data_IF_427187897534
#
_entry.id   IF_427187897534
#
_cell.length_a   1.000
_cell.length_b   1.000
_cell.length_c   1.000
_cell.angle_alpha   90.00
_cell.angle_beta   90.00
_cell.angle_gamma   90.00
#
_symmetry.space_group_name_H-M   'P 1'
#
loop_
_entity.id
_entity.type
_entity.pdbx_description
1 polymer ?
#
# COMPACT_ATOMS: atom_id res chain seq x y z
N UNK A 1 -28.31 7.49 -17.21
CA UNK A 1 -28.26 6.99 -15.76
C UNK A 1 -26.19 6.58 -15.93
N UNK A 2 -25.83 6.25 -17.06
CA UNK A 2 -24.30 6.02 -16.94
C UNK A 2 -23.90 7.00 -16.60
N UNK A 3 -24.11 8.53 -16.81
CA UNK A 3 -22.86 9.85 -16.64
C UNK A 3 -23.04 9.56 -14.67
N UNK A 4 -23.86 9.59 -14.19
CA UNK A 4 -24.70 9.82 -12.80
C UNK A 4 -23.21 9.27 -11.97
N UNK A 5 -23.07 7.85 -12.27
CA UNK A 5 -22.34 6.92 -11.61
C UNK A 5 -21.14 7.12 -12.12
N UNK A 6 -20.71 6.96 -13.36
CA UNK A 6 -19.59 8.19 -13.70
C UNK A 6 -18.85 9.21 -12.82
N UNK A 7 -19.82 10.21 -12.60
CA UNK A 7 -19.35 11.35 -12.04
C UNK A 7 -19.32 11.22 -10.47
N UNK A 8 -19.61 10.20 -10.33
CA UNK A 8 -19.49 9.73 -8.72
C UNK A 8 -18.27 9.16 -8.70
N UNK A 9 -17.72 8.38 -9.16
CA UNK A 9 -16.81 7.86 -9.15
C UNK A 9 -15.37 8.60 -9.54
N UNK A 10 -15.30 9.62 -10.05
CA UNK A 10 -14.96 11.06 -10.13
C UNK A 10 -14.80 11.66 -9.29
N UNK A 11 -15.33 11.45 -8.35
CA UNK A 11 -15.36 11.79 -6.66
C UNK A 11 -14.14 10.86 -5.94
N UNK A 12 -13.75 9.86 -6.18
CA UNK A 12 -13.03 9.10 -5.67
C UNK A 12 -14.06 7.81 -4.98
N UNK A 13 -14.90 8.15 -4.91
CA UNK A 13 -16.17 7.29 -3.77
C UNK A 13 -16.63 6.09 -4.98
N UNK A 14 -16.80 5.09 -4.49
CA UNK A 14 -17.60 3.61 -4.67
C UNK A 14 -18.96 3.41 -3.88
N UNK A 15 -19.37 2.76 -4.50
CA UNK A 15 -21.19 2.37 -3.78
C UNK A 15 -20.79 0.86 -3.25
N UNK A 16 -21.16 0.37 -2.45
CA UNK A 16 -20.98 -0.78 -1.64
C UNK A 16 -21.46 -1.70 -3.17
N UNK A 17 -20.97 -2.68 -3.15
CA UNK A 17 -20.32 -4.06 -4.36
C UNK A 17 -19.92 -3.45 -5.17
N UNK A 18 -19.26 -1.78 -5.34
CA UNK A 18 -18.56 -1.57 -6.50
C UNK A 18 -16.92 -2.41 -6.71
N UNK A 19 -16.40 -1.28 -7.90
CA UNK A 19 -14.95 -2.39 -7.97
C UNK A 19 -14.21 -0.84 -7.86
N UNK A 20 -13.66 -1.10 -6.46
CA UNK A 20 -12.40 -0.44 -6.02
C UNK A 20 -11.07 -0.74 -6.64
N UNK A 21 -10.87 -1.46 -7.22
CA UNK A 21 -9.43 -2.06 -7.84
C UNK A 21 -9.55 -1.19 -9.59
N UNK A 22 -11.02 -0.28 -9.93
CA UNK A 22 -10.54 0.31 -11.12
C UNK A 22 -10.40 1.64 -11.30
N UNK A 23 -9.61 1.89 -12.33
CA UNK A 23 -9.58 3.61 -11.79
C UNK A 23 -10.65 4.35 -11.95
N UNK A 24 -9.94 5.70 -11.26
CA UNK A 24 -11.38 6.57 -10.76
C UNK A 24 -11.00 8.11 -11.65
N UNK A 25 -10.21 7.91 -12.00
CA UNK A 25 -9.89 9.29 -13.13
C UNK A 25 -9.59 10.21 -12.22
N UNK A 26 -9.20 10.47 -10.70
CA UNK A 26 -8.58 11.46 -9.75
C UNK A 26 -7.54 11.70 -9.62
N UNK A 27 -7.02 12.84 -9.00
CA UNK A 27 -5.85 13.41 -9.24
C UNK A 27 -4.51 12.66 -9.29
N UNK A 28 -4.64 11.54 -8.37
CA UNK A 28 -3.28 10.80 -8.46
C UNK A 28 -4.14 9.68 -7.73
N UNK A 29 -3.66 8.25 -7.97
CA UNK A 29 -3.86 6.56 -8.21
C UNK A 29 -3.01 6.45 -8.09
N UNK A 30 -2.16 5.50 -7.32
CA UNK A 30 -1.05 4.58 -6.57
C UNK A 30 -1.76 3.15 -6.68
N UNK A 31 -0.12 2.29 -7.45
CA UNK A 31 -0.45 0.73 -7.13
C UNK A 31 0.56 0.38 -6.75
N UNK A 32 0.86 -0.15 -5.85
CA UNK A 32 2.08 -1.07 -5.16
C UNK A 32 2.01 -1.82 -5.06
N UNK A 33 2.81 -2.89 -5.43
CA UNK A 33 3.26 -4.22 -5.34
C UNK A 33 4.23 -4.86 -4.14
N UNK A 34 4.19 -5.35 -3.22
CA UNK A 34 5.27 -5.47 -2.49
C UNK A 34 5.73 -7.49 -2.64
N UNK A 35 6.56 -7.98 -2.95
CA UNK A 35 7.27 -9.33 -2.56
C UNK A 35 8.24 -9.39 -1.51
N UNK A 36 7.32 -10.94 -1.01
CA UNK A 36 8.58 -11.09 0.47
C UNK A 36 8.92 -12.45 0.10
N UNK A 37 10.17 -12.65 0.04
CA UNK A 37 10.86 -14.12 0.00
C UNK A 37 11.02 -14.21 1.47
N UNK A 38 10.33 -15.00 2.03
CA UNK A 38 10.95 -15.10 3.61
C UNK A 38 12.11 -16.12 3.59
N UNK A 39 12.57 -17.32 2.89
CA UNK A 39 13.76 -17.81 3.57
C UNK A 39 14.96 -16.71 2.96
N UNK A 40 15.06 -16.47 2.03
CA UNK A 40 16.16 -15.42 2.40
C UNK A 40 16.08 -13.76 2.79
N UNK A 41 14.92 -13.85 3.38
CA UNK A 41 14.85 -12.57 4.39
C UNK A 41 14.81 -11.50 3.17
N UNK A 42 14.15 -11.40 1.69
CA UNK A 42 14.90 -10.23 1.32
C UNK A 42 12.83 -9.67 0.39
N UNK A 43 13.24 -8.07 0.59
CA UNK A 43 11.43 -8.18 0.10
C UNK A 43 12.03 -6.88 -0.82
N UNK A 44 10.77 -6.44 -1.95
CA UNK A 44 10.80 -5.72 -2.66
C UNK A 44 9.92 -5.33 -3.24
N UNK A 45 9.90 -3.66 -3.47
CA UNK A 45 8.59 -3.02 -3.59
C UNK A 45 8.89 -2.46 -5.36
N UNK A 46 7.19 -2.68 -5.48
CA UNK A 46 7.62 -1.55 -6.94
C UNK A 46 5.94 -1.05 -6.47
N UNK A 47 5.95 0.07 -7.06
CA UNK A 47 5.02 1.24 -7.40
C UNK A 47 4.82 2.23 -8.37
N UNK A 48 4.03 3.07 -8.53
CA UNK A 48 3.61 3.96 -9.63
C UNK A 48 2.02 4.69 -9.06
N UNK A 49 2.48 5.75 -8.67
CA UNK A 49 1.55 6.48 -8.93
C UNK A 49 1.47 8.09 -9.73
N UNK A 50 0.61 7.57 -10.74
CA UNK A 50 -0.52 7.88 -11.79
C UNK A 50 -0.98 9.28 -11.16
N UNK A 51 -0.52 10.46 -11.42
CA UNK A 51 -1.07 12.04 -11.81
C UNK A 51 -1.81 12.68 -12.60
N UNK A 52 -2.65 13.24 -12.67
CA UNK A 52 -3.76 14.08 -13.42
C UNK A 52 -3.18 15.20 -13.07
N UNK A 53 -3.15 16.25 -14.10
CA UNK A 53 -2.75 17.76 -14.34
C UNK A 53 -3.45 17.94 -15.99
N UNK A 54 -3.75 19.34 -16.12
CA UNK A 54 -3.99 20.07 -17.04
C UNK A 54 -3.58 19.92 -18.52
N UNK A 55 -2.23 19.66 -17.84
CA UNK A 55 -0.57 18.99 -19.05
C UNK A 55 -0.78 17.99 -19.99
N UNK A 56 -1.30 17.23 -19.27
CA UNK A 56 -1.30 15.49 -19.46
C UNK A 56 -1.17 14.92 -17.98
N UNK A 57 -1.57 13.55 -18.03
CA UNK A 57 -0.94 12.61 -17.11
C UNK A 57 0.42 12.02 -16.91
N UNK A 58 0.76 11.92 -16.07
CA UNK A 58 2.50 11.64 -15.84
C UNK A 58 2.67 10.77 -14.39
N UNK A 59 3.55 9.87 -14.30
CA UNK A 59 3.64 8.80 -13.43
C UNK A 59 5.04 9.21 -12.28
N UNK A 60 5.01 9.10 -11.06
CA UNK A 60 6.14 8.80 -10.31
C UNK A 60 6.03 7.24 -10.18
N UNK A 61 7.30 6.86 -10.35
CA UNK A 61 7.41 5.01 -10.01
C UNK A 61 8.57 4.71 -9.47
N UNK A 62 8.50 3.65 -9.16
CA UNK A 62 9.88 2.97 -8.18
C UNK A 62 10.51 1.73 -7.81
N UNK A 63 11.29 1.52 -7.35
CA UNK A 63 11.72 0.00 -6.89
C UNK A 63 12.55 0.17 -5.66
N UNK A 64 12.26 -0.62 -4.89
CA UNK A 64 12.87 -0.54 -3.49
C UNK A 64 13.15 -2.09 -3.00
N UNK A 65 14.50 -1.91 -1.99
CA UNK A 65 14.56 -3.31 -1.67
C UNK A 65 14.97 -3.01 0.08
N UNK A 66 14.87 -4.32 0.77
CA UNK A 66 14.83 -4.28 2.39
C UNK A 66 16.91 -3.93 2.47
N UNK A 67 17.36 -4.13 0.93
CA UNK A 67 18.92 -3.67 1.58
C UNK A 67 19.26 -2.32 1.31
N UNK A 68 17.96 -1.53 1.34
CA UNK A 68 18.35 -0.33 1.57
C UNK A 68 18.41 0.52 0.12
N UNK A 69 18.71 -0.46 -1.27
CA UNK A 69 18.24 0.61 -2.53
C UNK A 69 17.00 0.99 -2.65
N UNK A 70 17.24 2.05 -3.57
CA UNK A 70 15.78 2.80 -3.71
C UNK A 70 15.89 3.40 -5.07
N UNK A 71 15.70 2.99 -6.11
CA UNK A 71 15.19 3.81 -7.42
C UNK A 71 13.98 4.41 -8.07
N UNK A 72 13.86 5.95 -8.40
CA UNK A 72 12.61 6.42 -8.51
C UNK A 72 12.75 6.85 -10.34
N UNK A 73 11.83 7.58 -11.08
CA UNK A 73 11.44 8.24 -11.62
C UNK A 73 10.00 8.89 -12.11
N UNK A 74 10.34 10.48 -12.23
CA UNK A 74 9.64 11.00 -13.20
C UNK A 74 9.12 10.56 -14.45
N UNK A 75 7.82 10.33 -14.84
CA UNK A 75 8.00 9.75 -16.43
C UNK A 75 6.73 10.34 -16.76
N UNK A 76 6.85 10.86 -17.27
CA UNK A 76 5.61 11.91 -18.99
C UNK A 76 4.93 10.62 -19.38
N UNK A 77 3.49 10.91 -19.16
CA UNK A 77 2.51 10.20 -19.49
C UNK A 77 2.77 8.60 -19.00
N UNK A 78 1.47 8.40 -18.28
CA UNK A 78 0.76 7.43 -17.65
C UNK A 78 -0.67 7.00 -17.73
N UNK A 79 -1.03 5.75 -17.54
CA UNK A 79 -2.57 5.74 -17.50
C UNK A 79 -2.67 4.41 -16.10
N UNK A 80 -3.78 4.68 -15.86
CA UNK A 80 -4.56 3.08 -14.84
C UNK A 80 -5.75 2.50 -15.70
N UNK A 81 -5.18 1.49 -15.64
CA UNK A 81 -6.03 0.19 -16.03
C UNK A 81 -7.10 0.94 -15.47
N UNK A 82 -8.10 0.43 -17.06
CA UNK A 82 -9.67 0.88 -16.82
C UNK A 82 -10.45 0.12 -16.17
N UNK A 83 -10.46 -1.17 -16.11
CA UNK A 83 -10.89 -2.51 -15.60
C UNK A 83 -9.84 -3.38 -14.93
N UNK A 84 -9.79 -3.40 -13.96
CA UNK A 84 -9.08 -3.55 -12.73
C UNK A 84 -8.00 -3.22 -12.06
N UNK A 85 -7.16 -3.42 -11.10
CA UNK A 85 -5.62 -2.85 -10.84
C UNK A 85 -5.05 -2.74 -11.73
N UNK A 86 -4.06 -1.35 -11.47
CA UNK A 86 -2.47 -1.19 -12.09
C UNK A 86 -2.51 -0.08 -12.74
N UNK A 87 -1.06 0.00 -13.83
CA UNK A 87 -1.19 1.17 -14.39
C UNK A 87 0.20 0.81 -15.08
N UNK A 88 0.63 1.24 -16.16
CA UNK A 88 1.82 1.75 -16.56
C UNK A 88 2.16 3.02 -17.37
N UNK A 89 3.13 2.97 -17.54
CA UNK A 89 3.75 4.37 -18.40
C UNK A 89 3.73 4.14 -19.74
N UNK A 90 3.76 5.49 -21.11
CA UNK A 90 3.48 4.92 -22.02
C UNK A 90 5.03 4.57 -22.80
N UNK A 91 5.85 4.63 -22.49
CA UNK A 91 7.33 4.45 -22.62
C UNK A 91 7.48 3.36 -22.31
N UNK A 92 6.56 2.23 -21.56
CA UNK A 92 6.93 0.92 -21.29
C UNK A 92 8.06 0.71 -20.23
N UNK A 93 8.50 1.93 -18.94
CA UNK A 93 9.65 1.97 -18.33
C UNK A 93 8.84 1.17 -16.73
N UNK A 94 7.47 1.21 -17.01
CA UNK A 94 6.79 0.73 -15.81
C UNK A 94 5.32 0.11 -16.23
N UNK A 95 5.06 -1.08 -16.29
CA UNK A 95 4.03 -1.59 -16.41
C UNK A 95 3.71 -2.98 -14.82
N UNK A 96 2.30 -2.66 -14.42
CA UNK A 96 2.39 -3.66 -13.27
C UNK A 96 0.15 -3.55 -13.23
N UNK A 97 0.26 -4.85 -13.27
CA UNK A 97 -1.47 -5.29 -12.93
C UNK A 97 -1.61 -6.54 -12.49
N UNK A 98 -2.99 -7.41 -12.63
CA UNK A 98 -3.02 -8.29 -11.73
C UNK A 98 -2.22 -9.68 -11.71
N UNK A 99 -1.26 -9.67 -13.38
CA UNK A 99 -1.34 -10.95 -13.59
C UNK A 99 0.44 -10.82 -13.92
N UNK A 100 1.25 -9.23 -13.85
CA UNK A 100 2.70 -9.31 -13.83
C UNK A 100 2.71 -8.08 -13.37
N UNK A 101 4.16 -7.62 -12.83
CA UNK A 101 4.61 -6.59 -13.01
C UNK A 101 6.19 -6.46 -13.68
N UNK A 102 6.39 -5.30 -14.37
CA UNK A 102 7.61 -5.17 -14.95
C UNK A 102 8.05 -3.68 -15.16
N UNK A 103 9.22 -3.38 -14.58
CA UNK A 103 9.93 -2.17 -14.23
C UNK A 103 11.16 -2.43 -15.23
N UNK A 104 11.73 -1.09 -15.96
CA UNK A 104 12.71 -0.87 -16.12
C UNK A 104 13.30 1.02 -16.25
N UNK A 105 14.13 0.70 -14.97
CA UNK A 105 14.41 2.58 -14.55
C UNK A 105 16.18 2.61 -14.85
N UNK A 106 16.69 1.83 -15.27
CA UNK A 106 18.05 1.66 -15.47
C UNK A 106 18.78 0.21 -15.70
N UNK A 107 20.23 0.28 -15.95
CA UNK A 107 20.68 -1.10 -15.89
C UNK A 107 20.25 -1.71 -14.19
N UNK A 108 20.62 -1.13 -13.22
CA UNK A 108 20.83 -1.35 -11.71
C UNK A 108 19.24 -1.61 -11.29
N UNK A 109 18.25 -1.54 -11.96
CA UNK A 109 17.14 -1.17 -11.18
C UNK A 109 16.14 -1.51 -12.60
N UNK A 110 15.96 -3.21 -12.26
CA UNK A 110 14.34 -3.60 -13.77
C UNK A 110 13.94 -4.69 -12.74
N UNK A 111 12.95 -5.40 -12.79
CA UNK A 111 11.94 -5.73 -12.33
C UNK A 111 11.30 -6.68 -13.40
N UNK A 112 10.86 -8.10 -13.19
CA UNK A 112 10.11 -8.68 -14.38
C UNK A 112 9.57 -9.95 -13.60
N UNK A 113 8.29 -9.76 -12.99
CA UNK A 113 7.63 -10.83 -12.36
C UNK A 113 6.41 -11.16 -12.66
N UNK A 114 5.82 -12.44 -12.96
CA UNK A 114 4.54 -13.05 -13.09
C UNK A 114 3.98 -13.20 -11.38
N UNK A 115 2.51 -13.05 -11.59
CA UNK A 115 1.64 -13.27 -10.18
C UNK A 115 0.81 -14.74 -10.60
N UNK A 116 0.94 -15.78 -10.00
CA UNK A 116 0.29 -16.68 -9.39
C UNK A 116 -0.61 -16.85 -8.32
N UNK A 117 -1.59 -18.13 -7.71
CA UNK A 117 -1.85 -18.54 -7.28
C UNK A 117 -2.59 -17.48 -6.21
N UNK A 118 -3.14 -16.55 -6.71
CA UNK A 118 -3.46 -15.10 -5.88
C UNK A 118 -4.62 -15.29 -5.04
N UNK A 119 -4.44 -14.93 -3.46
CA UNK A 119 -5.75 -14.65 -2.58
C UNK A 119 -6.02 -13.62 -2.61
N UNK A 120 -6.81 -13.04 -3.94
CA UNK A 120 -7.84 -11.44 -3.84
C UNK A 120 -8.61 -11.11 -2.82
N UNK A 121 -8.89 -10.18 -2.35
CA UNK A 121 -9.72 -9.59 -1.62
C UNK A 121 -11.26 -10.03 -1.48
N UNK A 122 -11.97 -10.69 -0.75
CA UNK A 122 -12.84 -11.56 -0.31
C UNK A 122 -14.76 -11.09 -0.64
N UNK A 123 -14.37 -9.82 0.10
CA UNK A 123 -15.75 -9.17 0.59
C UNK A 123 -16.17 -8.18 -0.49
N UNK A 124 -17.28 -8.41 -0.68
CA UNK A 124 -17.71 -8.09 -2.13
C UNK A 124 -18.73 -6.27 -1.81
N UNK A 125 -19.44 -6.44 -0.22
CA UNK A 125 -19.31 -5.28 -0.05
C UNK A 125 -19.21 -3.78 -0.11
N UNK A 126 -18.11 -4.18 0.77
CA UNK A 126 -16.97 -2.59 0.90
C UNK A 126 -15.70 -3.05 0.98
N UNK A 127 -14.44 -2.25 -0.14
CA UNK A 127 -12.84 -2.48 0.17
C UNK A 127 -12.38 -1.77 1.27
N UNK A 128 -11.31 -1.24 1.03
CA UNK A 128 -10.40 -1.68 2.08
C UNK A 128 -10.30 -0.21 3.10
N UNK A 129 -11.10 0.67 2.68
CA UNK A 129 -11.71 1.88 2.90
C UNK A 129 -12.77 1.79 3.98
N UNK A 130 -13.56 0.60 4.02
CA UNK A 130 -14.91 0.48 5.05
C UNK A 130 -15.85 1.51 4.01
N UNK A 131 -16.51 1.59 5.06
CA UNK A 131 -17.94 2.92 3.95
C UNK A 131 -17.56 4.18 4.17
N UNK A 132 -16.27 4.09 4.13
CA UNK A 132 -15.13 5.82 3.51
C UNK A 132 -15.44 5.53 2.52
N UNK A 133 -15.25 4.76 1.86
CA UNK A 133 -15.35 4.07 0.44
C UNK A 133 -16.14 4.51 -0.52
N UNK A 134 -17.52 5.09 0.03
CA UNK A 134 -18.84 5.95 -0.54
C UNK A 134 -18.67 6.97 0.23
N UNK A 135 -18.30 7.83 0.57
CA UNK A 135 -18.10 9.18 0.78
C UNK A 135 -16.89 9.67 -0.28
N UNK A 136 -17.71 10.24 -0.77
CA UNK A 136 -16.90 11.21 -2.08
C UNK A 136 -16.49 12.32 -1.32
N UNK A 137 -14.80 12.44 -2.29
CA UNK A 137 -13.79 13.38 -2.63
C UNK A 137 -12.93 13.39 -1.21
N UNK A 138 -12.89 12.73 -0.62
CA UNK A 138 -11.93 12.29 0.35
C UNK A 138 -10.56 12.17 -0.02
N UNK A 139 -9.22 12.70 0.76
CA UNK A 139 -7.92 12.87 0.16
C UNK A 139 -7.34 11.88 0.25
N UNK A 140 -7.73 10.62 0.41
CA UNK A 140 -7.60 9.46 0.36
C UNK A 140 -7.84 8.01 0.86
N UNK A 141 -8.25 7.30 -0.26
CA UNK A 141 -8.84 5.66 -0.24
C UNK A 141 -7.86 4.50 -0.20
N UNK A 142 -8.18 3.56 -0.10
CA UNK A 142 -7.01 2.15 0.42
C UNK A 142 -7.91 1.27 0.12
N UNK A 143 -7.30 0.46 -0.58
CA UNK A 143 -7.67 -0.79 -1.05
C UNK A 143 -6.83 -1.86 -1.08
N UNK A 144 -6.37 -2.77 0.03
CA UNK A 144 -5.52 -4.04 -0.26
C UNK A 144 -6.08 -5.11 -0.95
N UNK A 145 -5.89 -4.84 -2.49
CA UNK A 145 -6.81 -6.08 -3.43
C UNK A 145 -6.04 -7.34 -3.54
N UNK A 146 -4.38 -7.66 -3.17
CA UNK A 146 -4.46 -8.94 -3.32
C UNK A 146 -4.06 -9.12 -1.84
N UNK A 147 -3.95 -10.19 -1.31
CA UNK A 147 -3.44 -10.83 0.46
C UNK A 147 -2.57 -11.45 0.43
N UNK A 148 -2.29 -12.69 -1.16
CA UNK A 148 -1.29 -12.88 -1.26
C UNK A 148 -1.34 -13.72 -2.82
N UNK A 149 -0.03 -14.64 -2.65
CA UNK A 149 -0.06 -15.38 -4.10
C UNK A 149 1.61 -15.03 -4.71
N UNK A 150 1.82 -15.64 -5.48
CA UNK A 150 3.03 -16.23 -5.52
C UNK A 150 3.94 -15.27 -6.83
N UNK A 151 4.95 -14.76 -6.74
CA UNK A 151 5.49 -14.63 -7.88
C UNK A 151 6.62 -15.78 -8.65
N UNK A 152 6.61 -15.47 -9.59
CA UNK A 152 7.92 -15.69 -10.87
C UNK A 152 8.61 -14.70 -11.36
N UNK A 153 9.95 -15.53 -11.55
CA UNK A 153 10.91 -14.10 -11.89
C UNK A 153 11.80 -13.94 -11.21
N UNK A 154 12.27 -12.09 -11.71
CA UNK A 154 13.15 -11.93 -10.78
C UNK A 154 13.55 -10.29 -10.65
N UNK A 155 14.65 -9.65 -10.52
CA UNK A 155 14.76 -8.02 -10.57
C UNK A 155 16.54 -8.08 -10.65
N UNK A 156 16.83 -6.76 -10.76
CA UNK A 156 18.14 -6.77 -11.00
C UNK A 156 18.20 -5.53 -10.34
N UNK A 157 18.84 -5.27 -9.34
CA UNK A 157 18.69 -4.18 -7.89
C UNK A 157 20.31 -4.19 -7.64
N UNK A 158 20.81 -2.97 -7.80
CA UNK A 158 22.13 -2.71 -7.22
C UNK A 158 23.43 -2.82 -7.76
N UNK A 159 22.99 -3.75 -8.88
CA UNK A 159 23.95 -4.25 -9.88
C UNK A 159 23.67 -6.23 -9.61
N UNK A 160 22.73 -6.52 -8.71
CA UNK A 160 22.84 -7.88 -7.92
C UNK A 160 21.19 -8.19 -8.51
N UNK A 161 21.48 -9.87 -9.22
CA UNK A 161 20.21 -10.61 -9.14
C UNK A 161 19.47 -10.98 -8.07
N UNK A 162 18.48 -10.58 -7.87
CA UNK A 162 17.46 -11.31 -7.25
C UNK A 162 16.64 -11.97 -7.88
N UNK A 163 16.33 -13.34 -7.36
CA UNK A 163 15.18 -14.53 -7.80
C UNK A 163 13.96 -14.61 -6.93
N UNK A 164 12.89 -14.18 -7.24
CA UNK A 164 12.05 -13.83 -6.42
C UNK A 164 10.79 -15.02 -7.13
N UNK A 165 10.96 -16.00 -7.55
CA UNK A 165 10.29 -17.25 -7.57
C UNK A 165 9.95 -18.01 -6.06
N UNK A 166 8.90 -17.91 -6.37
CA UNK A 166 8.04 -18.56 -4.87
C UNK A 166 7.67 -17.16 -3.90
N UNK A 167 8.34 -15.99 -3.88
CA UNK A 167 8.08 -14.96 -3.24
C UNK A 167 6.67 -14.53 -2.79
N UNK A 168 5.89 -14.67 -1.66
CA UNK A 168 4.76 -13.95 -1.61
C UNK A 168 4.37 -12.82 -1.91
N UNK A 169 3.12 -12.65 -2.95
CA UNK A 169 3.32 -11.17 -3.18
C UNK A 169 1.47 -10.28 -2.65
N UNK A 170 2.22 -9.40 -2.39
CA UNK A 170 0.95 -7.91 -1.46
C UNK A 170 0.64 -7.12 -2.90
N UNK A 171 -0.83 -6.67 -2.93
CA UNK A 171 -0.45 -5.80 -3.64
C UNK A 171 -1.91 -5.08 -3.59
N UNK A 172 -2.14 -3.58 -3.40
CA UNK A 172 -2.43 -2.48 -2.72
C UNK A 172 -2.87 -1.42 -4.05
N UNK A 173 -3.88 -0.90 -4.18
CA UNK A 173 -4.30 0.66 -4.81
C UNK A 173 -5.18 1.66 -3.66
N UNK A 174 -4.03 2.35 -4.20
CA UNK A 174 -4.43 4.20 -3.17
C UNK A 174 -4.77 5.11 -4.15
N UNK A 175 -5.89 5.41 -3.59
CA UNK A 175 -6.08 7.38 -4.51
C UNK A 175 -6.16 8.03 -3.54
N UNK A 176 -6.61 9.37 -3.95
CA UNK A 176 -7.40 10.81 -3.85
C UNK A 176 -7.53 11.88 -4.35
N UNK A 177 -8.16 12.72 -4.12
CA UNK A 177 -8.73 14.24 -4.82
C UNK A 177 -7.41 15.01 -4.47
N UNK A 178 -7.24 15.26 -3.63
CA UNK A 178 -6.08 15.90 -2.98
C UNK A 178 -4.45 16.07 -2.79
N UNK A 179 -4.07 14.26 -3.63
CA UNK A 179 -2.80 13.93 -2.75
C UNK A 179 -2.41 13.31 -1.80
N UNK A 180 -1.32 13.27 -1.14
CA UNK A 180 -1.50 12.31 -0.03
C UNK A 180 -1.82 13.53 1.60
N UNK A 181 -2.35 12.63 2.24
CA UNK A 181 -2.72 13.00 3.68
C UNK A 181 -1.04 13.83 4.06
N UNK A 182 -1.08 14.74 5.09
CA UNK A 182 -0.35 15.32 5.84
C UNK A 182 0.33 14.84 6.56
N UNK A 183 -0.34 13.63 7.39
CA UNK A 183 -0.06 12.43 8.34
C UNK A 183 -0.52 10.91 7.75
N UNK A 184 -0.07 10.02 7.59
CA UNK A 184 -0.06 8.72 7.07
C UNK A 184 0.49 7.72 7.73
N UNK A 185 0.44 6.29 8.03
CA UNK A 185 0.60 5.47 8.65
C UNK A 185 0.27 4.20 7.37
N UNK A 186 0.98 3.07 7.37
CA UNK A 186 0.86 1.98 6.27
C UNK A 186 1.31 0.94 6.82
N UNK A 187 1.21 -0.44 6.91
CA UNK A 187 2.39 -1.76 7.30
C UNK A 187 1.40 -2.64 6.65
N UNK A 188 2.09 -3.71 5.52
CA UNK A 188 1.85 -5.01 5.34
C UNK A 188 2.98 -6.03 5.76
N UNK A 189 2.72 -7.12 6.13
CA UNK A 189 3.30 -8.38 6.90
C UNK A 189 2.87 -9.39 6.13
N UNK A 190 3.65 -9.83 5.39
CA UNK A 190 4.02 -11.73 4.93
C UNK A 190 5.15 -12.51 5.51
N UNK A 191 5.60 -13.72 5.50
CA UNK A 191 6.83 -14.07 6.12
C UNK A 191 6.60 -14.60 7.95
N UNK A 192 5.17 -14.81 8.25
CA UNK A 192 4.90 -15.34 9.79
C UNK A 192 5.14 -16.75 9.55
N UNK A 193 5.49 -17.78 10.11
CA UNK A 193 5.47 -18.86 10.26
C UNK A 193 4.30 -19.86 9.49
N UNK A 194 3.11 -18.76 9.71
CA UNK A 194 1.93 -19.79 8.50
C UNK A 194 2.03 -18.69 7.42
N UNK A 195 2.29 -19.05 6.05
CA UNK A 195 2.82 -18.91 4.85
C UNK A 195 1.62 -17.89 4.49
N UNK A 196 0.63 -18.56 4.84
CA UNK A 196 -0.88 -18.58 4.16
C UNK A 196 -1.37 -17.15 4.79
N UNK A 197 -0.50 -16.22 6.30
CA UNK A 197 -0.80 -15.25 6.88
C UNK A 197 -0.54 -13.94 6.22
N UNK A 198 -1.94 -12.86 5.80
CA UNK A 198 -1.11 -11.41 5.95
C UNK A 198 -1.83 -10.42 6.53
N UNK A 199 -1.27 -9.57 7.54
CA UNK A 199 -1.49 -8.89 7.64
C UNK A 199 -0.99 -7.55 6.84
N UNK A 200 -2.12 -6.51 7.01
CA UNK A 200 -2.24 -5.19 6.44
C UNK A 200 -2.77 -4.59 6.79
N UNK A 201 -2.26 -3.07 7.07
CA UNK A 201 -3.24 -1.68 7.97
C UNK A 201 -2.59 -0.36 6.93
N UNK A 202 -3.93 0.33 6.66
CA UNK A 202 -3.54 2.06 6.28
C UNK A 202 -4.56 3.03 7.27
N UNK A 203 -3.51 3.86 7.49
CA UNK A 203 -4.57 5.30 8.10
C UNK A 203 -3.68 6.20 8.42
N UNK A 204 -4.59 7.51 8.14
CA UNK A 204 -4.18 8.25 8.56
C UNK A 204 -5.29 9.95 8.98
N UNK A 205 -4.94 11.15 8.51
CA UNK A 205 -5.90 11.97 8.45
C UNK A 205 -6.69 12.41 7.44
N UNK A 206 -7.76 12.07 7.71
CA UNK A 206 -9.02 11.93 6.56
C UNK A 206 -9.72 13.80 7.34
N UNK A 207 -9.71 14.50 6.27
CA UNK A 207 -10.55 15.43 5.72
C UNK A 207 -11.69 15.41 5.34
N UNK A 208 -12.73 15.89 5.75
CA UNK A 208 -14.03 16.47 5.15
C UNK A 208 -15.02 17.32 5.63
N UNK A 209 -14.64 18.31 5.03
CA UNK A 209 -15.04 19.68 5.38
C UNK A 209 -14.48 20.58 6.79
N UNK A 210 -14.65 20.69 7.60
CA UNK A 210 -14.65 21.27 9.00
C UNK A 210 -14.16 20.05 10.06
N UNK A 211 -14.43 18.93 9.50
CA UNK A 211 -13.83 17.77 9.91
C UNK A 211 -12.45 16.97 9.62
N UNK A 212 -11.52 16.91 10.95
CA UNK A 212 -10.56 16.35 10.75
C UNK A 212 -10.49 15.06 11.92
N UNK A 213 -10.84 13.95 11.83
CA UNK A 213 -10.39 12.39 12.17
C UNK A 213 -9.06 11.44 11.70
N UNK A 214 -8.88 11.14 12.19
CA UNK A 214 -8.06 9.82 11.95
C UNK A 214 -8.76 8.78 11.62
N UNK A 215 -8.31 8.17 10.86
CA UNK A 215 -9.10 6.78 10.20
C UNK A 215 -8.04 5.70 10.07
N UNK A 216 -8.36 4.81 10.77
CA UNK A 216 -7.18 3.42 10.17
C UNK A 216 -8.17 2.08 9.75
N UNK A 217 -8.05 1.76 8.90
CA UNK A 217 -8.16 0.02 8.45
C UNK A 217 -7.27 -0.81 8.86
N UNK A 218 -7.68 -2.07 9.20
CA UNK A 218 -6.56 -3.55 9.53
C UNK A 218 -7.83 -4.30 8.91
N UNK A 219 -6.55 -5.44 8.26
CA UNK A 219 -6.87 -6.42 7.49
C UNK A 219 -6.05 -7.33 8.12
N UNK A 220 -6.85 -8.66 8.04
CA UNK A 220 -5.68 -9.98 8.75
C UNK A 220 -6.44 -11.18 7.46
N UNK A 221 -5.78 -11.90 6.89
CA UNK A 221 -6.00 -13.28 6.29
C UNK A 221 -5.64 -14.34 7.25
N UNK A 222 -6.32 -14.87 8.09
CA UNK A 222 -5.64 -16.05 8.69
C UNK A 222 -5.19 -17.30 7.79
N UNK A 223 -4.74 -18.24 8.57
CA UNK A 223 -4.01 -19.54 7.56
C UNK A 223 -5.28 -20.63 6.91
N UNK A 224 -6.66 -20.81 7.62
CA UNK A 224 -7.39 -20.98 6.88
C UNK A 224 -8.14 -20.11 5.95
N UNK A 225 -7.71 -18.95 5.18
CA UNK A 225 -8.37 -18.16 4.42
C UNK A 225 -9.32 -17.11 4.95
N UNK A 226 -9.42 -17.22 5.87
CA UNK A 226 -10.67 -16.36 6.38
C UNK A 226 -10.31 -14.68 6.56
N UNK A 227 -10.78 -13.63 5.75
CA UNK A 227 -10.25 -12.26 6.28
C UNK A 227 -11.21 -11.67 6.71
N UNK A 228 -10.23 -11.06 7.85
CA UNK A 228 -11.06 -10.29 9.03
C UNK A 228 -10.51 -8.70 8.31
N UNK A 229 -11.92 -7.47 8.29
CA UNK A 229 -11.76 -5.68 8.13
C UNK A 229 -12.24 -5.60 8.95
N UNK A 230 -11.39 -4.48 9.96
CA UNK A 230 -11.54 -3.97 10.81
C UNK A 230 -11.40 -2.38 10.50
N UNK A 231 -12.04 -1.09 10.98
CA UNK A 231 -11.75 -0.01 10.66
C UNK A 231 -13.35 0.88 10.22
N UNK A 232 -14.11 0.21 10.44
CA UNK A 232 -15.72 0.46 10.38
C UNK A 232 -15.75 1.99 12.20
N UNK A 233 -16.36 2.92 11.63
CA UNK A 233 -16.43 3.56 12.79
C UNK A 233 -17.08 2.72 13.37
N UNK A 234 -17.70 3.47 14.86
CA UNK A 234 -18.46 2.87 16.01
C UNK A 234 -17.94 1.07 15.75
N UNK A 235 -18.43 0.48 14.71
CA UNK A 235 -19.16 -1.15 14.36
C UNK A 235 -17.48 -1.84 14.51
N UNK A 236 -15.88 -1.50 14.25
CA UNK A 236 -15.01 -2.14 14.32
C UNK A 236 -14.07 -0.95 14.24
N UNK A 237 -13.95 -0.10 15.30
CA UNK A 237 -13.09 0.47 15.21
C UNK A 237 -11.49 0.79 15.32
N UNK A 238 -10.53 1.32 14.95
CA UNK A 238 -9.13 0.63 15.09
C UNK A 238 -8.48 1.82 15.90
N UNK A 239 -7.78 1.96 16.92
CA UNK A 239 -6.85 2.43 17.29
C UNK A 239 -5.68 2.32 16.92
N UNK A 240 -4.87 3.21 16.71
CA UNK A 240 -3.49 3.35 16.33
C UNK A 240 -2.64 4.50 17.23
N UNK A 241 -1.59 4.12 17.70
CA UNK A 241 -0.71 4.58 17.75
C UNK A 241 0.90 4.78 17.62
N UNK A 242 1.40 5.30 16.56
CA UNK A 242 2.71 5.41 15.76
C UNK A 242 3.45 6.71 15.91
N UNK A 243 4.63 5.98 16.23
CA UNK A 243 6.33 6.94 15.44
C UNK A 243 6.81 6.40 14.98
N UNK A 244 7.93 7.19 14.52
CA UNK A 244 9.00 6.87 13.41
C UNK A 244 9.82 5.61 13.45
N UNK A 245 9.37 4.84 14.79
CA UNK A 245 9.99 3.43 14.76
C UNK A 245 9.25 2.26 15.48
N UNK A 246 8.01 2.81 15.67
CA UNK A 246 6.94 1.78 16.47
C UNK A 246 5.22 2.16 15.71
N UNK A 247 4.53 1.13 15.97
CA UNK A 247 3.37 0.97 15.20
C UNK A 247 2.03 -0.03 16.31
N UNK A 248 1.40 0.42 17.21
CA UNK A 248 0.65 -0.03 17.75
C UNK A 248 -0.80 -0.12 17.85
N UNK A 249 -1.37 -1.29 17.31
CA UNK A 249 -2.73 -0.86 16.80
C UNK A 249 -3.51 -1.81 17.60
N UNK A 250 -5.01 -1.47 17.89
CA UNK A 250 -5.90 -2.02 18.45
C UNK A 250 -7.01 -2.23 18.05
N UNK A 251 -7.58 -3.30 17.12
CA UNK A 251 -8.66 -3.47 16.45
C UNK A 251 -9.91 -4.03 17.41
N UNK A 252 -11.12 -3.57 16.91
CA UNK A 252 -12.11 -4.56 17.98
C UNK A 252 -13.37 -4.65 17.65
N UNK A 253 -14.25 -5.57 17.47
CA UNK A 253 -15.57 -5.93 17.27
C UNK A 253 -16.40 -6.31 18.23
N UNK A 254 -17.74 -6.48 17.52
CA UNK A 254 -18.68 -7.57 18.79
C UNK A 254 -17.81 -8.51 18.93
N UNK A 255 -17.18 -9.16 18.50
CA UNK A 255 -16.56 -10.38 18.37
C UNK A 255 -15.08 -10.56 18.28
N UNK A 256 -14.76 -9.79 17.60
CA UNK A 256 -12.88 -9.92 16.74
C UNK A 256 -12.57 -8.84 18.17
N UNK A 257 -11.33 -8.97 18.17
CA UNK A 257 -10.24 -8.01 18.81
C UNK A 257 -8.81 -8.44 18.13
N UNK A 258 -7.73 -7.66 17.62
CA UNK A 258 -6.69 -7.93 16.80
C UNK A 258 -6.01 -6.91 17.61
N UNK A 259 -5.45 -7.05 18.30
CA UNK A 259 -3.89 -6.50 18.55
C UNK A 259 -2.81 -6.82 18.27
N UNK A 260 -1.91 -5.53 17.61
CA UNK A 260 -0.78 -5.33 16.71
C UNK A 260 0.70 -4.80 16.85
N UNK A 261 1.71 -5.43 17.55
CA UNK A 261 2.93 -4.01 17.86
C UNK A 261 3.91 -4.29 17.01
N UNK A 262 4.22 -3.29 15.67
CA UNK A 262 5.16 -3.37 15.03
C UNK A 262 6.29 -2.33 15.58
N UNK A 263 7.73 -2.58 14.61
CA UNK A 263 8.84 -1.89 15.10
C UNK A 263 9.64 -1.79 13.76
N UNK A 264 10.58 -0.63 13.60
CA UNK A 264 11.69 -0.95 12.96
C UNK A 264 12.84 0.26 13.37
N UNK A 265 13.86 0.49 13.15
CA UNK A 265 14.79 0.72 12.75
C UNK A 265 15.13 2.03 11.92
N UNK A 266 14.36 3.04 12.39
CA UNK A 266 14.34 4.70 11.38
C UNK A 266 15.77 4.41 10.54
N UNK A 267 16.92 4.47 11.04
CA UNK A 267 17.82 4.39 10.47
C UNK A 267 17.76 3.77 8.64
N UNK A 268 17.34 2.76 8.95
CA UNK A 268 16.90 1.55 7.85
C UNK A 268 15.91 2.04 6.50
N UNK A 269 14.94 3.04 7.10
CA UNK A 269 14.40 3.35 5.87
C UNK A 269 14.21 3.94 4.78
N UNK A 270 13.79 3.64 3.71
CA UNK A 270 13.88 4.85 2.37
C UNK A 270 13.05 5.46 2.85
N UNK A 271 13.77 6.20 2.03
CA UNK A 271 12.89 7.70 2.05
C UNK A 271 12.03 8.01 1.04
N UNK A 272 11.06 7.49 0.91
CA UNK A 272 10.08 7.63 -0.56
C UNK A 272 9.93 9.04 -0.62
N UNK A 273 9.69 9.41 -1.94
CA UNK A 273 8.97 10.61 -2.95
C UNK A 273 7.74 10.69 -2.46
N UNK A 274 6.68 11.67 -2.38
CA UNK A 274 5.03 12.23 -2.69
C UNK A 274 4.91 12.91 -3.90
N UNK A 275 4.34 12.80 -4.56
CA UNK A 275 4.05 12.96 -5.94
C UNK A 275 3.29 15.28 -5.61
N UNK A 276 4.51 16.25 -6.23
CA UNK A 276 4.20 17.37 -5.74
C UNK A 276 2.88 17.58 -7.43
N UNK A 277 1.88 17.01 -7.74
CA UNK A 277 1.06 17.27 -8.97
C UNK A 277 1.19 18.40 -10.14
N UNK A 278 1.10 19.30 -9.80
CA UNK A 278 1.31 20.48 -10.82
C UNK A 278 2.25 20.80 -11.10
N UNK A 279 3.60 20.64 -10.23
CA UNK A 279 4.49 20.77 -10.44
C UNK A 279 5.59 19.81 -10.67
N UNK A 280 5.23 18.70 -11.33
CA UNK A 280 5.01 17.61 -11.93
C UNK A 280 6.90 16.63 -11.41
N UNK A 281 6.87 16.84 -9.99
CA UNK A 281 7.88 16.36 -9.65
C UNK A 281 7.66 15.32 -7.79
N UNK A 282 8.37 14.57 -7.79
CA UNK A 282 8.60 14.04 -6.49
C UNK A 282 9.23 15.12 -5.15
N UNK A 283 9.32 14.79 -4.04
CA UNK A 283 9.42 15.28 -3.11
C UNK A 283 9.39 14.04 -1.74
N UNK A 284 10.41 14.09 -1.02
CA UNK A 284 10.38 13.35 0.11
C UNK A 284 9.58 13.46 1.13
N UNK A 285 8.42 12.25 1.20
CA UNK A 285 6.93 12.56 1.97
C UNK A 285 6.98 11.11 2.95
N UNK A 286 7.70 10.03 3.31
CA UNK A 286 7.54 8.96 4.01
C UNK A 286 8.75 8.60 4.02
N UNK A 287 8.92 7.88 5.10
CA UNK A 287 10.29 6.64 5.84
C UNK A 287 9.31 5.60 5.45
N UNK A 288 10.00 4.68 4.89
CA UNK A 288 9.35 3.30 4.35
C UNK A 288 10.44 2.63 5.05
N UNK A 289 9.76 0.75 5.55
CA UNK A 289 10.79 -0.19 6.58
C UNK A 289 10.54 -0.89 5.30
N UNK A 290 11.33 -1.70 5.04
CA UNK A 290 11.11 -3.09 4.25
C UNK A 290 11.18 -4.22 4.95
N UNK A 291 11.53 -4.10 6.08
CA UNK A 291 11.71 -5.35 6.84
C UNK A 291 11.91 -5.19 8.57
N UNK A 292 10.58 -4.65 8.78
CA UNK A 292 10.47 -4.35 10.41
C UNK A 292 9.86 -5.93 10.85
N UNK A 293 9.91 -5.44 12.64
CA UNK A 293 9.41 -6.41 13.18
C UNK A 293 7.60 -6.42 13.28
N UNK A 294 6.62 -7.49 12.94
CA UNK A 294 5.35 -7.13 13.47
C UNK A 294 5.32 -8.45 14.14
N UNK A 295 4.38 -8.66 15.30
CA UNK A 295 3.64 -9.26 16.36
C UNK A 295 2.29 -9.28 16.15
N UNK A 296 1.30 -10.38 15.83
CA UNK A 296 -0.26 -9.98 16.25
C UNK A 296 -0.86 -10.67 16.64
N UNK A 297 -1.88 -10.69 17.13
CA UNK A 297 -2.72 -11.40 17.91
C UNK A 297 -4.25 -11.10 17.85
N UNK A 298 -4.64 -12.25 17.15
CA UNK A 298 -6.51 -12.46 16.93
C UNK A 298 -7.30 -13.10 17.83
N UNK A 299 -8.37 -12.79 18.68
CA UNK A 299 -9.47 -12.64 19.15
C UNK A 299 -10.24 -12.88 18.88
N UNK A 300 -10.85 -14.13 19.13
CA UNK A 300 -12.78 -14.19 19.07
C UNK A 300 -13.41 -14.73 20.30
N UNK A 301 -13.92 -14.13 20.44
CA UNK A 301 -14.81 -13.76 21.80
C UNK A 301 -13.82 -14.07 23.09
N UNK A 302 -13.38 -13.41 23.09
CA UNK A 302 -12.18 -13.11 24.32
C UNK A 302 -10.98 -14.32 24.23
N UNK A 303 -11.21 -15.58 23.22
CA UNK A 303 -9.98 -16.34 23.14
C UNK A 303 -8.94 -16.43 21.82
N UNK A 304 -7.95 -16.85 22.06
CA UNK A 304 -6.48 -16.45 21.27
C UNK A 304 -7.35 -17.58 20.16
N UNK A 305 -7.27 -16.67 19.00
CA UNK A 305 -7.37 -18.00 17.78
C UNK A 305 -6.41 -18.13 16.85
N UNK A 306 -5.17 -17.19 16.58
CA UNK A 306 -4.23 -16.86 16.06
C UNK A 306 -3.46 -16.01 16.38
N UNK A 307 -1.84 -16.26 16.67
CA UNK A 307 -1.33 -14.83 16.91
C UNK A 307 0.45 -15.67 16.20
N UNK A 308 0.90 -14.51 15.78
CA UNK A 308 2.45 -14.82 15.09
C UNK A 308 3.31 -13.63 14.50
N UNK A 309 4.35 -13.95 15.03
CA UNK A 309 5.39 -12.91 14.52
C UNK A 309 5.97 -12.68 13.10
N UNK A 310 6.56 -11.72 12.68
CA UNK A 310 6.88 -11.65 11.09
C UNK A 310 7.90 -10.40 11.65
N UNK A 311 9.08 -10.88 10.53
CA UNK A 311 10.57 -9.93 10.73
C UNK A 311 10.91 -9.00 9.35
N UNK A 312 9.52 -9.06 8.29
CA UNK A 312 9.74 -8.83 7.20
C UNK A 312 8.21 -7.60 7.00
N UNK A 313 7.99 -7.02 7.72
CA UNK A 313 6.88 -5.99 7.70
C UNK A 313 7.26 -4.86 7.16
N UNK A 314 6.54 -4.42 6.32
CA UNK A 314 6.64 -3.17 5.48
C UNK A 314 5.59 -2.18 6.50
N UNK A 315 6.76 -0.98 6.97
CA UNK A 315 6.16 -0.08 8.28
C UNK A 315 6.39 1.41 7.47
N UNK A 316 5.79 2.32 7.43
CA UNK A 316 5.92 3.33 6.50
C UNK A 316 4.90 4.85 8.07
N UNK A 317 5.85 5.41 7.78
CA UNK A 317 5.38 6.74 8.68
C UNK A 317 5.48 8.33 7.63
N UNK A 318 4.30 8.70 6.87
CA UNK A 318 4.19 9.42 6.00
C UNK A 318 4.00 10.91 6.84
N UNK A 319 5.15 11.81 6.09
CA UNK A 319 4.65 13.20 6.67
C UNK A 319 6.08 14.12 5.90
N UNK A 320 5.36 15.23 5.48
CA UNK A 320 6.20 15.76 4.24
C UNK A 320 7.66 16.40 5.18
N UNK A 321 7.18 16.96 6.15
CA UNK A 321 8.23 17.90 7.24
C UNK A 321 9.22 16.95 7.81
N UNK A 322 8.91 15.61 8.37
CA UNK A 322 9.18 14.49 9.18
C UNK A 322 10.44 13.87 7.86
N UNK A 323 10.33 13.50 6.98
CA UNK A 323 11.12 13.15 5.44
C UNK A 323 12.10 14.17 4.79
N UNK A 324 11.55 15.55 4.69
CA UNK A 324 12.59 16.07 4.65
C UNK A 324 13.45 16.34 5.90
N UNK A 325 13.19 16.38 7.29
CA UNK A 325 14.13 16.33 7.86
C UNK A 325 15.56 14.98 8.31
N UNK A 326 14.89 13.80 8.06
CA UNK A 326 15.46 12.92 7.54
C UNK A 326 16.46 13.07 6.29
N UNK A 327 15.70 13.31 4.87
CA UNK A 327 16.41 13.87 3.59
C UNK A 327 18.00 14.68 4.18
N UNK A 328 17.32 16.01 4.45
CA UNK A 328 18.71 16.58 5.00
C UNK A 328 19.66 15.85 5.80
N UNK A 329 19.09 15.24 7.13
CA UNK A 329 20.03 14.30 7.97
C UNK A 329 21.23 13.92 7.24
N UNK A 330 20.39 13.14 6.25
CA UNK A 330 21.65 12.06 5.33
C UNK A 330 22.70 12.64 4.39
N UNK A 331 22.33 14.23 4.04
CA UNK A 331 22.85 14.92 3.22
C UNK A 331 24.26 15.87 3.62
N UNK A 332 23.69 16.01 5.36
CA UNK A 332 25.20 16.03 6.49
C UNK A 332 26.47 15.09 6.56
#
# INVERSE_FOLDING_TARGET
MPHHLGSYRRSGADLPFGFPERAHGVAMEGHFWRFTHAETGRVLIALIGVQQTAAGPWALCGIGTSGGFWRHAVIEGAECRRFGPGARTLDGRFFGDDARVAVDLGPDARLDVTIGAQRRWPHRLLGGSSYFQSVPALNQYWHPWLLGGTADGGAVVDGERWDLSGAAVYGEKNWGRAGFPESWWWGQAHGFADAEVCVAFAGGEVRAGPLRTEVTGLVVRLPDGAVLRLGNPVTSPVRATTSDSRWRLRARSARWQVDLDAEAEPAQALVLPVPLVEERRGTPGALEQLAGRMAVTVRRDGRVMWAGESRLAGLEHGGLARAEAEAARRRG
#
